data_IF_026876568043
#
_entry.id   IF_026876568043
#
_cell.length_a   1.000
_cell.length_b   1.000
_cell.length_c   1.000
_cell.angle_alpha   90.00
_cell.angle_beta   90.00
_cell.angle_gamma   90.00
#
_symmetry.space_group_name_H-M   'P 1'
#
loop_
_entity.id
_entity.type
_entity.pdbx_description
1 polymer ?
#
# COMPACT_ATOMS: atom_id res chain seq x y z
N UNK A 1 26.78 35.19 37.46
CA UNK A 1 25.37 35.48 36.87
C UNK A 1 25.33 34.68 35.87
N UNK A 2 24.23 33.76 35.99
CA UNK A 2 24.14 32.62 34.39
C UNK A 2 23.10 33.42 34.19
N UNK A 3 23.49 34.00 32.44
CA UNK A 3 22.96 34.15 31.34
C UNK A 3 22.11 33.10 31.15
N UNK A 4 21.03 32.77 30.89
CA UNK A 4 19.85 31.77 29.89
C UNK A 4 20.37 32.20 28.53
N UNK A 5 20.64 31.11 27.92
CA UNK A 5 20.43 31.21 26.31
C UNK A 5 19.18 30.20 26.75
N UNK A 6 18.38 30.86 26.32
CA UNK A 6 16.77 30.03 25.71
C UNK A 6 17.31 29.23 24.56
N UNK A 7 17.75 27.69 24.79
CA UNK A 7 18.65 27.04 23.59
C UNK A 7 17.86 25.91 23.99
N UNK A 8 16.71 26.38 22.42
CA UNK A 8 16.85 24.39 22.22
C UNK A 8 18.45 24.28 22.07
N UNK A 9 18.89 23.25 22.76
CA UNK A 9 20.24 22.72 22.52
C UNK A 9 20.37 22.29 20.80
N UNK A 10 21.27 22.68 20.24
CA UNK A 10 21.45 22.17 18.65
C UNK A 10 21.13 20.60 18.75
N UNK A 11 21.37 20.00 19.58
CA UNK A 11 20.87 18.80 19.69
C UNK A 11 19.62 17.97 19.76
N UNK A 12 18.53 19.09 20.46
CA UNK A 12 17.30 18.66 20.02
C UNK A 12 16.47 18.87 18.96
N UNK A 13 17.34 19.56 17.61
CA UNK A 13 16.96 19.50 16.19
C UNK A 13 16.84 17.88 15.57
N UNK A 14 18.59 17.75 16.43
CA UNK A 14 19.04 16.66 15.67
C UNK A 14 18.00 14.99 15.66
N UNK A 15 17.70 15.39 17.67
CA UNK A 15 16.57 13.90 18.11
C UNK A 15 15.21 14.37 17.54
N UNK A 16 14.78 15.26 17.46
CA UNK A 16 13.52 15.89 16.69
C UNK A 16 13.77 15.04 14.97
N UNK A 17 14.58 15.07 14.76
CA UNK A 17 14.59 14.78 13.18
C UNK A 17 14.68 13.36 13.32
N UNK A 18 16.01 12.73 14.05
CA UNK A 18 15.89 11.31 14.00
C UNK A 18 14.36 10.66 14.47
N UNK A 19 13.81 11.37 15.29
CA UNK A 19 11.94 10.37 15.66
C UNK A 19 11.90 10.59 14.52
N UNK A 20 11.35 11.88 13.77
CA UNK A 20 10.68 12.16 12.68
C UNK A 20 11.19 11.30 11.23
N UNK A 21 12.38 10.91 11.06
CA UNK A 21 12.88 9.74 10.34
C UNK A 21 12.26 7.68 11.21
N UNK A 22 12.04 7.70 12.54
CA UNK A 22 12.15 6.86 12.53
C UNK A 22 10.01 6.37 12.69
N UNK A 23 9.60 7.58 13.31
CA UNK A 23 8.19 7.71 12.69
C UNK A 23 7.64 7.38 11.12
N UNK A 24 9.00 7.94 10.31
CA UNK A 24 8.73 7.42 8.65
C UNK A 24 9.12 6.32 8.52
N UNK A 25 9.66 5.16 8.97
CA UNK A 25 10.08 3.75 8.56
C UNK A 25 9.14 3.14 9.12
N UNK A 26 8.17 3.04 10.06
CA UNK A 26 7.20 2.57 10.68
C UNK A 26 6.13 2.61 9.53
N UNK A 27 6.09 3.56 8.66
CA UNK A 27 4.95 3.85 7.74
C UNK A 27 5.64 2.95 6.59
N UNK A 28 6.73 3.04 6.09
CA UNK A 28 6.98 2.73 4.90
C UNK A 28 9.05 2.50 5.01
N UNK A 29 9.16 1.18 3.83
CA UNK A 29 10.77 1.21 3.88
C UNK A 29 11.37 2.33 3.44
N UNK A 30 12.68 3.19 4.07
CA UNK A 30 12.98 4.14 3.67
C UNK A 30 14.59 3.83 3.40
N UNK A 31 15.52 4.65 2.57
CA UNK A 31 17.09 4.48 3.08
C UNK A 31 17.13 6.12 3.34
N UNK A 32 18.12 6.17 4.40
CA UNK A 32 18.39 7.46 4.86
C UNK A 32 19.58 7.66 4.83
N UNK A 33 20.55 8.51 4.32
CA UNK A 33 21.77 8.96 4.48
C UNK A 33 21.94 10.72 4.82
N UNK A 34 23.17 11.10 5.10
CA UNK A 34 22.91 12.17 6.06
C UNK A 34 24.87 12.44 5.34
N UNK A 35 24.51 13.64 4.76
CA UNK A 35 25.57 14.70 4.30
C UNK A 35 26.11 15.33 5.66
N UNK A 36 28.01 15.46 5.26
CA UNK A 36 28.70 16.40 6.23
C UNK A 36 28.03 17.51 6.72
N UNK A 37 27.50 18.31 6.87
CA UNK A 37 26.44 19.13 7.29
C UNK A 37 25.27 19.28 7.87
N UNK A 38 25.12 17.50 8.48
CA UNK A 38 24.15 17.21 8.71
C UNK A 38 22.89 17.25 8.09
N UNK A 39 22.62 17.53 6.39
CA UNK A 39 21.23 17.58 5.79
C UNK A 39 21.39 16.31 5.61
N UNK A 40 19.93 15.79 5.58
CA UNK A 40 19.67 14.35 5.44
C UNK A 40 18.50 14.34 4.33
N UNK A 41 19.28 12.84 3.74
CA UNK A 41 18.27 12.89 2.70
C UNK A 41 17.37 11.84 2.87
N UNK A 42 16.23 11.29 2.41
CA UNK A 42 15.05 10.20 2.63
C UNK A 42 15.25 9.88 1.19
N UNK A 43 15.30 8.18 0.49
CA UNK A 43 14.43 7.42 -0.46
C UNK A 43 14.24 6.81 0.44
N UNK A 44 12.98 6.46 -0.39
CA UNK A 44 11.76 5.33 -0.66
C UNK A 44 12.67 4.28 -0.78
N UNK A 45 12.11 3.27 -0.18
CA UNK A 45 12.60 1.68 -0.40
C UNK A 45 13.84 1.18 0.10
N UNK A 46 14.36 -0.11 0.08
CA UNK A 46 15.45 -0.36 1.53
C UNK A 46 16.36 -0.29 0.52
N UNK A 47 16.18 -0.50 -0.67
CA UNK A 47 17.52 -0.80 -1.83
C UNK A 47 17.83 0.10 -1.88
N UNK A 48 17.72 1.74 -1.37
CA UNK A 48 18.60 2.69 -2.48
C UNK A 48 18.55 3.36 -3.42
N UNK A 49 17.51 2.70 -4.18
CA UNK A 49 17.48 2.80 -5.40
C UNK A 49 16.22 3.40 -5.92
N UNK A 50 15.28 3.50 -4.80
CA UNK A 50 14.21 4.56 -5.10
C UNK A 50 14.35 5.93 -4.88
N UNK A 51 13.12 6.57 -5.26
CA UNK A 51 12.99 8.51 -5.22
C UNK A 51 13.17 8.79 -3.74
N UNK A 52 14.11 10.09 -4.34
CA UNK A 52 14.10 10.64 -3.22
C UNK A 52 12.94 11.62 -2.52
N UNK A 53 12.32 11.30 -1.35
CA UNK A 53 11.37 12.12 -1.16
C UNK A 53 11.84 13.05 0.11
N UNK A 54 12.94 13.30 0.45
CA UNK A 54 13.41 14.48 1.43
C UNK A 54 14.86 14.59 1.13
N UNK A 55 15.55 15.69 0.45
CA UNK A 55 16.45 16.21 -0.07
C UNK A 55 16.44 17.61 0.97
N UNK A 56 17.32 17.65 2.21
CA UNK A 56 17.46 18.69 2.99
C UNK A 56 16.21 19.31 3.26
N UNK A 57 16.30 20.43 2.43
CA UNK A 57 14.44 21.11 3.04
C UNK A 57 13.80 21.03 1.92
N UNK A 58 13.81 20.29 1.08
CA UNK A 58 12.67 19.86 0.11
C UNK A 58 12.33 18.12 0.30
N UNK A 59 10.94 18.57 0.10
CA UNK A 59 10.20 17.17 0.33
C UNK A 59 9.16 17.11 -0.91
N UNK A 60 9.16 16.15 -0.88
CA UNK A 60 8.06 15.21 -1.99
C UNK A 60 6.69 14.34 -1.53
N UNK A 61 5.27 14.71 -1.74
CA UNK A 61 3.94 13.92 -1.10
C UNK A 61 4.50 12.74 -2.02
N UNK A 62 3.71 11.65 -1.68
CA UNK A 62 4.12 10.30 -1.77
C UNK A 62 2.43 9.97 -1.58
N UNK A 63 1.45 8.66 -2.45
CA UNK A 63 0.04 8.98 -2.73
C UNK A 63 -0.10 7.07 -2.57
N UNK A 64 -1.62 7.24 -2.74
CA UNK A 64 -1.93 5.77 -3.31
C UNK A 64 -3.24 5.87 -4.08
N UNK A 65 -3.24 5.25 -5.48
CA UNK A 65 -3.88 5.36 -6.59
C UNK A 65 -4.80 4.02 -6.86
N UNK A 66 -5.89 3.82 -6.35
CA UNK A 66 -6.63 2.67 -6.67
C UNK A 66 -6.86 2.14 -7.77
N UNK A 67 -6.53 0.94 -8.86
CA UNK A 67 -6.43 0.72 -9.79
C UNK A 67 -7.28 -0.39 -10.33
N UNK A 68 -7.41 -1.04 -11.40
CA UNK A 68 -8.04 -2.35 -11.99
C UNK A 68 -7.17 -3.68 -11.31
N UNK A 69 -6.26 -3.60 -11.10
CA UNK A 69 -4.45 -4.50 -10.31
C UNK A 69 -4.97 -4.30 -8.80
N UNK A 70 -5.28 -3.40 -7.97
CA UNK A 70 -5.23 -3.32 -6.39
C UNK A 70 -4.68 -2.10 -6.32
N UNK A 71 -4.04 -1.01 -5.49
CA UNK A 71 -3.07 -0.13 -4.97
C UNK A 71 -2.23 -0.02 -5.22
N UNK A 72 -1.76 1.05 -6.24
CA UNK A 72 -0.26 1.66 -6.75
C UNK A 72 -0.07 2.81 -5.85
N UNK A 73 1.31 2.40 -5.50
CA UNK A 73 2.13 3.61 -4.82
C UNK A 73 2.13 4.73 -5.50
N UNK A 74 2.42 5.89 -5.30
CA UNK A 74 2.52 7.07 -6.68
C UNK A 74 3.83 7.55 -5.64
N UNK A 75 4.62 8.85 -6.36
CA UNK A 75 5.64 9.99 -5.48
C UNK A 75 5.05 10.83 -6.49
N UNK A 76 5.19 12.64 -5.90
CA UNK A 76 4.73 13.37 -7.08
C UNK A 76 6.65 13.69 -7.26
N UNK A 77 6.88 13.69 -8.61
CA UNK A 77 8.14 13.93 -9.09
C UNK A 77 7.58 14.95 -9.93
N UNK A 78 8.12 16.71 -9.93
CA UNK A 78 7.99 18.00 -10.84
C UNK A 78 6.85 18.31 -10.70
N UNK A 79 5.74 18.15 -9.93
CA UNK A 79 4.96 18.49 -9.98
C UNK A 79 3.48 17.20 -10.18
N UNK A 80 4.14 15.95 -11.13
CA UNK A 80 3.61 15.03 -11.58
C UNK A 80 3.09 14.12 -10.86
N UNK A 81 1.91 13.25 -10.30
CA UNK A 81 2.15 11.46 -9.83
C UNK A 81 2.68 10.46 -10.87
N UNK A 82 4.23 9.88 -10.23
CA UNK A 82 4.53 8.84 -11.22
C UNK A 82 4.75 7.88 -10.20
N UNK A 83 4.41 6.75 -11.30
CA UNK A 83 3.78 5.16 -9.92
C UNK A 83 5.20 4.64 -9.51
N UNK A 84 5.24 4.04 -8.31
CA UNK A 84 6.38 3.44 -7.83
C UNK A 84 6.14 2.02 -7.49
N UNK A 85 7.62 1.14 -7.48
CA UNK A 85 6.89 -0.07 -6.38
C UNK A 85 8.14 -0.44 -5.07
N UNK A 86 8.42 1.42 -5.18
CA UNK A 86 9.06 0.91 -3.51
C UNK A 86 8.69 1.44 -2.05
N UNK A 87 7.34 1.33 -2.33
CA UNK A 87 6.42 1.09 -0.69
C UNK A 87 5.90 -0.29 -0.62
N UNK A 88 6.67 -1.31 -0.29
CA UNK A 88 7.16 -2.85 0.07
C UNK A 88 6.65 -3.09 1.41
N UNK A 89 7.09 -2.37 2.25
CA UNK A 89 6.89 -2.65 3.75
C UNK A 89 6.27 -1.54 4.36
N UNK A 90 6.24 -1.82 5.69
CA UNK A 90 5.74 -1.28 6.59
C UNK A 90 4.12 -1.18 6.71
N UNK A 91 3.48 -0.37 7.41
CA UNK A 91 2.14 -0.02 7.58
C UNK A 91 1.82 -0.07 6.24
N UNK A 92 2.28 0.96 5.63
CA UNK A 92 1.36 1.55 3.83
C UNK A 92 1.73 -0.16 3.08
N UNK A 93 3.11 -0.45 2.96
CA UNK A 93 2.91 -1.76 2.09
C UNK A 93 2.20 -2.71 2.91
N UNK A 94 2.13 -3.01 3.97
CA UNK A 94 1.36 -4.00 4.39
C UNK A 94 -0.35 -4.36 4.16
N UNK A 95 -1.11 -2.30 4.60
CA UNK A 95 -2.26 -2.43 3.86
C UNK A 95 -2.49 -2.88 2.28
N UNK A 96 -1.94 -2.54 1.39
CA UNK A 96 -1.38 -2.75 -0.03
C UNK A 96 -1.43 -4.23 -0.31
N UNK A 97 -0.55 -4.66 0.34
CA UNK A 97 -0.51 -6.21 0.51
C UNK A 97 -2.06 -6.98 0.67
N UNK A 98 -2.31 -6.53 2.22
CA UNK A 98 -3.80 -6.75 2.53
C UNK A 98 -4.84 -6.96 2.05
N UNK A 99 -4.64 -5.53 1.04
CA UNK A 99 -5.83 -5.41 0.06
C UNK A 99 -6.17 -6.14 -1.00
N UNK A 100 -4.27 -6.66 -1.64
CA UNK A 100 -4.62 -7.55 -2.89
C UNK A 100 -4.95 -8.75 -2.39
N UNK A 101 -4.61 -9.84 -1.48
CA UNK A 101 -4.50 -10.83 -0.96
C UNK A 101 -6.46 -10.83 -0.49
N UNK A 102 -7.23 -9.97 0.14
CA UNK A 102 -8.34 -10.13 -0.03
C UNK A 102 -9.00 -9.86 -1.38
N UNK A 103 -8.72 -9.33 -2.56
CA UNK A 103 -8.86 -9.06 -3.74
C UNK A 103 -8.75 -10.69 -4.38
N UNK A 104 -7.51 -10.75 -3.70
CA UNK A 104 -7.80 -12.66 -4.77
C UNK A 104 -8.56 -13.62 -4.14
N UNK A 105 -9.16 -13.74 -2.84
CA UNK A 105 -9.60 -13.96 -2.20
C UNK A 105 -11.13 -14.36 -2.73
N UNK A 106 -11.64 -12.96 -2.85
CA UNK A 106 -12.78 -12.94 -3.55
C UNK A 106 -12.97 -13.55 -4.45
N UNK A 107 -12.09 -13.22 -5.71
CA UNK A 107 -12.24 -13.69 -6.71
C UNK A 107 -12.24 -15.48 -6.75
N UNK A 108 -11.50 -16.01 -6.13
CA UNK A 108 -11.47 -17.52 -6.00
C UNK A 108 -13.78 -17.91 -5.48
N UNK A 109 -13.25 -16.90 -4.02
CA UNK A 109 -15.22 -17.33 -3.97
C UNK A 109 -15.63 -17.14 -5.21
N UNK A 110 -15.77 -16.40 -5.69
CA UNK A 110 -16.80 -15.71 -7.02
C UNK A 110 -16.73 -17.03 -7.85
N UNK A 111 -15.47 -17.43 -8.05
CA UNK A 111 -15.14 -18.23 -9.26
C UNK A 111 -15.59 -19.52 -8.47
N UNK A 112 -15.56 -20.44 -7.26
CA UNK A 112 -16.18 -21.24 -6.77
C UNK A 112 -18.06 -21.33 -6.56
N UNK A 113 -18.22 -20.36 -6.21
CA UNK A 113 -20.08 -19.75 -6.43
C UNK A 113 -20.10 -20.18 -8.08
N UNK A 114 -20.05 -19.54 -8.66
CA UNK A 114 -19.84 -19.81 -9.94
C UNK A 114 -19.65 -21.71 -10.63
N UNK A 115 -18.70 -21.68 -10.36
CA UNK A 115 -18.99 -23.62 -10.49
C UNK A 115 -19.67 -24.34 -10.25
N UNK A 116 -19.89 -24.05 -8.37
CA UNK A 116 -20.91 -24.69 -7.76
C UNK A 116 -22.17 -24.53 -8.59
N UNK A 117 -22.60 -22.95 -9.21
CA UNK A 117 -24.12 -22.95 -9.74
C UNK A 117 -23.89 -23.93 -11.16
N UNK A 118 -23.00 -23.77 -11.72
CA UNK A 118 -22.48 -24.75 -13.39
C UNK A 118 -23.09 -25.89 -12.65
N UNK A 119 -22.46 -26.65 -11.77
CA UNK A 119 -22.69 -27.70 -11.35
C UNK A 119 -23.95 -28.70 -10.96
N UNK A 120 -24.69 -27.46 -9.96
CA UNK A 120 -25.86 -27.37 -9.56
C UNK A 120 -27.18 -27.49 -10.74
N UNK A 121 -26.56 -26.49 -11.64
CA UNK A 121 -27.44 -26.41 -12.75
C UNK A 121 -27.60 -27.26 -13.53
N UNK A 122 -26.67 -28.23 -13.83
CA UNK A 122 -26.50 -29.45 -15.06
C UNK A 122 -26.95 -30.43 -14.32
N UNK A 123 -26.60 -31.01 -12.80
CA UNK A 123 -27.27 -32.40 -12.05
C UNK A 123 -29.52 -31.87 -12.10
N UNK A 124 -29.66 -30.51 -12.29
CA UNK A 124 -30.83 -30.31 -11.83
C UNK A 124 -31.53 -30.76 -13.30
N UNK A 125 -30.72 -29.93 -14.14
CA UNK A 125 -31.23 -30.42 -15.77
C UNK A 125 -31.40 -31.74 -16.06
N UNK A 126 -30.83 -32.35 -15.77
CA UNK A 126 -30.98 -34.14 -15.91
C UNK A 126 -32.18 -34.49 -14.63
N UNK A 127 -32.45 -33.44 -13.87
CA UNK A 127 -33.50 -34.31 -12.88
C UNK A 127 -34.96 -34.02 -13.69
N UNK A 128 -35.95 -34.45 -13.17
CA UNK A 128 -37.60 -34.58 -13.91
C UNK A 128 -38.48 -33.39 -12.41
N UNK A 129 -38.79 -32.63 -12.72
CA UNK A 129 -39.78 -31.97 -12.03
C UNK A 129 -40.81 -32.17 -11.38
N UNK A 130 -41.51 -31.97 -10.04
CA UNK A 130 -42.59 -32.96 -9.55
C UNK A 130 -44.08 -32.57 -10.74
N UNK A 131 -43.65 -31.42 -11.80
CA UNK A 131 -44.61 -31.30 -12.59
C UNK A 131 -44.66 -32.04 -13.95
N UNK A 132 -43.60 -33.04 -14.25
CA UNK A 132 -43.06 -33.61 -14.90
C UNK A 132 -41.98 -32.98 -15.96
N UNK A 133 -41.89 -31.91 -15.61
CA UNK A 133 -40.87 -30.80 -16.95
C UNK A 133 -39.68 -30.92 -16.48
N UNK A 134 -39.15 -30.70 -17.30
CA UNK A 134 -36.98 -30.55 -17.68
C UNK A 134 -36.52 -29.52 -16.32
N UNK A 135 -35.42 -30.04 -15.32
CA UNK A 135 -35.46 -28.91 -14.18
C UNK A 135 -34.65 -28.10 -14.93
N UNK A 136 -35.37 -26.45 -14.67
CA UNK A 136 -34.06 -25.26 -15.26
C UNK A 136 -33.32 -24.67 -14.14
N UNK A 137 -32.31 -23.77 -14.82
CA UNK A 137 -31.53 -23.27 -14.97
C UNK A 137 -31.34 -22.27 -13.30
N UNK A 138 -31.18 -22.65 -12.29
CA UNK A 138 -31.28 -21.54 -11.27
C UNK A 138 -29.67 -20.31 -11.22
N UNK A 139 -30.79 -19.23 -10.85
CA UNK A 139 -29.34 -17.92 -11.29
C UNK A 139 -29.31 -17.58 -10.15
N UNK A 140 -28.14 -17.73 -9.28
CA UNK A 140 -27.95 -16.67 -7.93
C UNK A 140 -27.83 -15.57 -8.54
N UNK A 141 -28.92 -14.85 -7.84
CA UNK A 141 -28.56 -13.08 -8.14
C UNK A 141 -27.70 -12.10 -6.82
#
# INVERSE_FOLDING_TARGET
MAAGQSGQSPNSIYDLRDKAVTNLSKLTDLTVSYSGRGVVTVKLGSSGVGPTIVDGKQAIMTGVRKTSSGMQPLVRSEGEDVATNQISAGMAGGLINANKAVSEALKDINHLAALMSQEMNEQHRQGITLDGEAGEKHVLK
#
